data_IF_395965342742
#
_entry.id   IF_395965342742
#
_cell.length_a   1.000
_cell.length_b   1.000
_cell.length_c   1.000
_cell.angle_alpha   90.00
_cell.angle_beta   90.00
_cell.angle_gamma   90.00
#
_symmetry.space_group_name_H-M   'P 1'
#
loop_
_entity.id
_entity.type
_entity.pdbx_description
1 polymer ?
#
# COMPACT_ATOMS: atom_id res chain seq x y z
N UNK A 1 58.79 -7.89 -31.14
CA UNK A 1 56.83 -7.76 -30.89
C UNK A 1 57.02 -6.75 -30.05
N UNK A 2 56.77 -5.36 -30.10
CA UNK A 2 56.38 -4.15 -28.92
C UNK A 2 54.90 -4.60 -28.49
N UNK A 3 54.31 -5.05 -27.90
CA UNK A 3 52.74 -4.80 -27.11
C UNK A 3 52.79 -3.71 -26.95
N UNK A 4 51.67 -2.87 -27.56
CA UNK A 4 51.10 -1.54 -27.13
C UNK A 4 49.89 -1.71 -26.21
N UNK A 5 50.47 -1.43 -24.89
CA UNK A 5 49.08 -0.95 -23.85
C UNK A 5 48.97 0.04 -24.05
N UNK A 6 47.01 -0.71 -24.32
CA UNK A 6 46.07 0.64 -24.38
C UNK A 6 45.55 0.87 -22.78
N UNK A 7 45.37 1.97 -22.53
CA UNK A 7 44.73 2.26 -21.26
C UNK A 7 43.53 2.47 -21.74
N UNK A 8 42.93 1.61 -21.52
CA UNK A 8 40.76 2.18 -21.58
C UNK A 8 41.00 3.03 -20.19
N UNK A 9 40.79 3.83 -20.36
CA UNK A 9 39.83 5.48 -19.48
C UNK A 9 38.76 5.29 -19.58
N UNK A 10 38.14 4.38 -18.64
CA UNK A 10 36.50 4.06 -18.21
C UNK A 10 36.39 5.91 -17.91
N UNK A 11 35.62 6.30 -18.84
CA UNK A 11 35.00 7.47 -18.62
C UNK A 11 33.54 6.82 -17.63
N UNK A 12 33.83 7.29 -16.52
CA UNK A 12 32.50 6.66 -15.16
C UNK A 12 31.09 8.18 -15.89
N UNK A 13 30.04 7.47 -16.61
CA UNK A 13 29.00 7.80 -17.20
C UNK A 13 28.34 7.69 -15.25
N UNK A 14 28.62 9.01 -14.67
CA UNK A 14 27.87 8.87 -13.16
C UNK A 14 26.43 9.09 -14.14
N UNK A 15 25.21 8.53 -13.55
CA UNK A 15 24.23 8.64 -14.08
C UNK A 15 23.61 9.63 -13.76
N UNK A 16 23.08 11.05 -13.66
CA UNK A 16 22.48 11.68 -13.29
C UNK A 16 20.60 11.27 -12.64
N UNK A 17 20.22 9.59 -12.86
CA UNK A 17 19.56 9.59 -11.96
C UNK A 17 19.46 9.15 -10.39
N UNK A 18 21.15 8.99 -10.01
CA UNK A 18 21.36 8.48 -8.86
C UNK A 18 21.83 9.85 -7.93
N UNK A 19 22.24 10.67 -8.86
CA UNK A 19 22.47 11.91 -7.92
C UNK A 19 20.90 13.05 -7.39
N UNK A 20 19.96 12.48 -8.36
CA UNK A 20 18.54 12.61 -7.89
C UNK A 20 17.64 12.21 -6.96
N UNK A 21 18.15 11.06 -6.45
CA UNK A 21 17.52 10.03 -5.38
C UNK A 21 17.77 10.47 -4.16
N UNK A 22 19.38 11.05 -3.92
CA UNK A 22 19.73 11.34 -2.54
C UNK A 22 19.00 12.73 -2.22
N UNK A 23 18.76 13.71 -3.01
CA UNK A 23 17.36 14.70 -2.80
C UNK A 23 16.87 14.53 -1.13
N UNK A 24 16.68 15.78 -0.45
CA UNK A 24 15.72 15.59 0.43
C UNK A 24 14.29 15.06 0.69
N UNK A 25 13.66 14.08 0.66
CA UNK A 25 12.19 13.85 0.37
C UNK A 25 11.15 15.36 0.69
N UNK A 26 11.59 16.26 1.79
CA UNK A 26 10.80 17.40 1.97
C UNK A 26 12.04 18.20 0.98
N UNK A 27 11.16 19.13 0.21
CA UNK A 27 11.80 20.35 0.26
C UNK A 27 10.85 21.69 -0.23
N UNK A 28 11.41 22.40 0.81
CA UNK A 28 10.29 23.55 0.67
C UNK A 28 10.11 24.43 -0.41
N UNK A 29 10.74 24.35 -1.58
CA UNK A 29 10.71 24.65 -2.96
C UNK A 29 9.44 24.23 -3.65
N UNK A 30 9.01 22.80 -3.87
CA UNK A 30 8.42 22.18 -3.70
C UNK A 30 7.02 22.23 -3.37
N UNK A 31 6.79 22.48 -1.75
CA UNK A 31 5.77 22.83 -0.78
C UNK A 31 5.05 23.52 -1.15
N UNK A 32 6.30 25.26 -1.45
CA UNK A 32 5.65 26.30 -1.69
C UNK A 32 5.18 26.57 -2.98
N UNK A 33 5.30 26.04 -4.25
CA UNK A 33 4.65 25.53 -4.96
C UNK A 33 3.51 24.80 -5.16
N UNK A 34 3.18 24.02 -4.58
CA UNK A 34 1.70 22.97 -4.00
C UNK A 34 1.05 24.52 -3.75
N UNK A 35 1.18 24.82 -2.32
CA UNK A 35 0.43 25.43 -1.31
C UNK A 35 -0.06 26.66 -2.08
N UNK A 36 0.12 26.96 -3.74
CA UNK A 36 -0.16 28.10 -4.45
C UNK A 36 -1.44 28.30 -4.34
N UNK A 37 -2.26 29.59 -4.50
CA UNK A 37 -3.89 29.58 -4.73
C UNK A 37 -4.77 29.12 -5.96
N UNK A 38 -5.41 28.14 -5.41
CA UNK A 38 -6.40 27.36 -6.09
C UNK A 38 -5.45 25.52 -6.09
N UNK A 39 -4.74 25.30 -5.78
CA UNK A 39 -4.47 23.60 -5.22
C UNK A 39 -5.20 23.00 -4.50
N UNK A 40 -6.16 22.34 -4.72
CA UNK A 40 -6.91 21.11 -4.22
C UNK A 40 -6.60 20.70 -2.85
N UNK A 41 -5.13 20.44 -2.42
CA UNK A 41 -4.48 20.14 -1.62
C UNK A 41 -3.55 21.08 -0.64
N UNK A 42 -2.92 20.81 0.18
CA UNK A 42 -2.03 20.98 1.02
C UNK A 42 -0.24 19.91 0.95
N UNK A 43 0.42 20.65 1.00
CA UNK A 43 1.62 19.99 1.57
C UNK A 43 2.22 20.51 2.58
N UNK A 44 2.90 19.80 2.82
CA UNK A 44 3.98 19.98 4.54
C UNK A 44 5.02 19.18 5.00
N UNK A 45 5.48 19.45 5.73
CA UNK A 45 6.71 18.02 6.27
C UNK A 45 5.86 16.97 7.31
N UNK A 46 6.16 16.04 7.16
CA UNK A 46 5.77 14.67 7.71
C UNK A 46 6.95 14.14 8.38
N UNK A 47 6.67 14.05 10.08
CA UNK A 47 7.89 13.42 10.59
C UNK A 47 7.83 12.05 9.97
N UNK A 48 7.17 11.33 9.41
CA UNK A 48 7.23 10.32 8.72
C UNK A 48 8.59 9.74 7.85
N UNK A 49 9.41 11.22 7.22
CA UNK A 49 9.55 11.10 6.08
C UNK A 49 11.17 12.53 6.22
N UNK A 50 11.11 13.54 7.75
CA UNK A 50 11.70 14.63 7.90
C UNK A 50 12.88 14.47 7.35
N UNK A 51 13.75 13.44 7.74
CA UNK A 51 15.40 13.12 7.48
C UNK A 51 15.30 12.54 5.99
N UNK A 52 14.12 11.84 5.19
CA UNK A 52 14.39 10.97 4.27
C UNK A 52 14.94 11.35 3.04
N UNK A 53 15.45 11.03 2.70
CA UNK A 53 15.63 10.89 0.66
C UNK A 53 14.52 10.54 -0.05
N UNK A 54 15.08 11.11 -1.19
CA UNK A 54 13.54 10.18 -2.64
C UNK A 54 14.23 8.56 -2.28
N UNK A 55 15.31 8.55 -2.83
CA UNK A 55 15.52 7.21 -2.48
C UNK A 55 14.93 6.03 -1.48
N UNK A 56 14.93 6.64 -0.13
CA UNK A 56 14.52 5.98 0.80
C UNK A 56 12.97 5.68 0.56
N UNK A 57 11.96 7.13 0.09
CA UNK A 57 10.54 6.74 -0.43
C UNK A 57 10.06 6.19 -1.20
N UNK A 58 11.52 6.02 -1.86
CA UNK A 58 11.08 5.14 -3.25
C UNK A 58 11.36 3.51 -2.80
N UNK A 59 12.27 3.40 -2.16
CA UNK A 59 12.28 1.67 -1.00
C UNK A 59 10.96 1.21 -0.51
N UNK A 60 9.86 1.97 -0.67
CA UNK A 60 8.77 2.20 0.17
C UNK A 60 7.82 2.08 -1.36
N UNK A 61 7.84 2.58 -2.38
CA UNK A 61 7.22 1.93 -3.76
C UNK A 61 7.35 0.44 -3.87
N UNK A 62 6.90 -0.39 -3.37
CA UNK A 62 7.38 -1.21 -3.77
C UNK A 62 5.80 -2.50 -4.76
N UNK A 63 5.45 -1.51 -5.35
CA UNK A 63 4.43 -2.10 -6.26
C UNK A 63 4.70 -2.57 -7.48
N UNK A 64 4.53 -3.38 -8.25
CA UNK A 64 4.23 -3.75 -10.02
C UNK A 64 2.73 -3.74 -9.90
N UNK A 65 2.03 -2.53 -10.92
CA UNK A 65 1.07 -1.99 -11.11
C UNK A 65 0.89 -2.77 -12.35
N UNK A 66 0.85 -3.91 -12.37
CA UNK A 66 -0.12 -4.89 -13.44
C UNK A 66 -0.78 -5.56 -13.30
N UNK A 67 -2.01 -5.77 -13.84
CA UNK A 67 -2.79 -6.87 -13.55
C UNK A 67 -2.31 -8.03 -13.69
N UNK A 68 -2.48 -9.12 -12.78
CA UNK A 68 -2.35 -10.38 -13.08
C UNK A 68 -3.20 -10.92 -14.42
N UNK A 69 -2.52 -11.40 -15.30
CA UNK A 69 -3.37 -11.46 -16.24
C UNK A 69 -4.30 -13.14 -16.08
N UNK A 70 -4.34 -13.41 -15.10
CA UNK A 70 -5.51 -14.85 -14.27
C UNK A 70 -6.59 -14.65 -13.44
N UNK A 71 -6.26 -12.97 -12.91
CA UNK A 71 -7.69 -12.64 -12.76
C UNK A 71 -8.72 -12.35 -13.99
N UNK A 72 -10.12 -12.33 -13.90
CA UNK A 72 -11.36 -12.17 -14.50
C UNK A 72 -11.77 -10.33 -13.83
N UNK A 73 -12.75 -9.99 -14.61
CA UNK A 73 -13.35 -8.80 -14.12
C UNK A 73 -14.61 -9.25 -13.11
N UNK A 74 -14.92 -8.02 -12.44
CA UNK A 74 -16.07 -8.83 -11.53
C UNK A 74 -17.54 -9.29 -11.89
N UNK A 75 -17.83 -10.60 -12.32
CA UNK A 75 -18.95 -10.95 -13.15
C UNK A 75 -20.04 -10.33 -12.18
N UNK A 76 -20.22 -10.14 -10.83
CA UNK A 76 -21.18 -10.03 -10.29
C UNK A 76 -21.84 -8.59 -10.33
N UNK A 77 -20.36 -7.08 -11.22
CA UNK A 77 -21.00 -6.27 -11.55
C UNK A 77 -21.42 -5.81 -13.01
N UNK A 78 -21.26 -7.16 -13.72
CA UNK A 78 -21.60 -6.43 -15.15
C UNK A 78 -22.99 -6.32 -15.31
N UNK A 79 -23.77 -7.09 -14.60
CA UNK A 79 -25.60 -6.58 -14.81
C UNK A 79 -26.05 -5.65 -14.02
N UNK A 80 -25.64 -5.16 -13.28
CA UNK A 80 -26.41 -4.28 -11.64
C UNK A 80 -25.46 -3.12 -11.24
N UNK A 81 -25.90 -2.10 -11.76
CA UNK A 81 -25.24 -0.95 -10.96
C UNK A 81 -26.75 -0.28 -9.80
N UNK A 82 -26.15 -0.83 -8.64
CA UNK A 82 -27.16 -0.40 -7.48
C UNK A 82 -27.45 0.98 -7.59
N UNK A 83 -28.33 1.55 -6.43
CA UNK A 83 -27.86 2.99 -6.46
C UNK A 83 -27.04 3.11 -5.19
N UNK A 84 -25.96 3.69 -5.94
CA UNK A 84 -24.39 4.43 -5.55
C UNK A 84 -24.40 5.43 -4.56
N UNK A 85 -24.21 5.81 -3.50
CA UNK A 85 -24.34 7.09 -2.98
C UNK A 85 -23.04 8.08 -3.89
N UNK A 86 -23.28 9.34 -3.55
CA UNK A 86 -22.66 9.81 -4.61
C UNK A 86 -21.35 10.03 -3.46
N UNK A 87 -21.45 9.80 -1.75
CA UNK A 87 -20.18 9.68 -0.75
C UNK A 87 -20.46 8.37 0.25
N UNK A 88 -19.41 7.98 0.37
CA UNK A 88 -19.76 6.53 1.28
C UNK A 88 -17.84 6.65 2.12
N UNK A 89 -17.89 6.51 3.25
CA UNK A 89 -16.78 6.14 4.17
C UNK A 89 -17.18 5.12 4.70
N UNK A 90 -15.92 3.78 4.35
CA UNK A 90 -16.09 2.68 5.13
C UNK A 90 -15.89 2.37 6.10
N UNK A 91 -15.02 2.92 6.64
CA UNK A 91 -14.73 3.75 8.44
C UNK A 91 -15.40 4.02 9.01
N UNK A 92 -16.71 4.18 8.67
CA UNK A 92 -18.55 4.25 9.51
C UNK A 92 -19.35 3.66 8.79
N UNK A 93 -19.38 3.37 7.70
CA UNK A 93 -20.43 2.87 6.90
C UNK A 93 -20.95 1.50 6.80
N UNK A 94 -19.88 0.39 8.11
CA UNK A 94 -20.27 -0.69 8.59
C UNK A 94 -19.76 -0.94 9.88
N UNK A 95 -21.29 -1.12 10.51
CA UNK A 95 -21.53 -1.00 11.81
C UNK A 95 -20.83 -1.89 12.50
N UNK A 96 -20.23 -2.02 13.65
CA UNK A 96 -19.42 -2.97 13.91
C UNK A 96 -17.68 -3.35 13.83
N UNK A 97 -17.43 -2.70 12.87
CA UNK A 97 -16.47 -2.64 11.60
C UNK A 97 -15.37 -1.50 11.80
N UNK A 98 -15.94 -0.50 12.69
CA UNK A 98 -14.93 0.67 12.45
C UNK A 98 -13.89 0.73 12.72
N UNK A 99 -13.76 0.11 14.28
CA UNK A 99 -12.27 -0.01 14.65
C UNK A 99 -11.04 -1.04 13.68
N UNK A 100 -11.95 -1.99 12.41
CA UNK A 100 -11.26 -2.90 11.91
C UNK A 100 -10.60 -1.95 10.12
N UNK A 101 -11.93 -1.45 9.64
CA UNK A 101 -11.56 -0.64 8.62
C UNK A 101 -10.82 0.79 9.14
N UNK A 102 -10.75 1.27 10.19
CA UNK A 102 -9.66 2.58 10.64
C UNK A 102 -8.79 2.55 10.77
N UNK A 103 -8.32 1.42 11.29
CA UNK A 103 -7.31 1.18 11.71
C UNK A 103 -5.59 1.06 10.75
N UNK A 104 -4.82 2.26 10.82
CA UNK A 104 -3.64 2.18 9.73
C UNK A 104 -2.39 1.72 10.18
N UNK A 105 -1.61 0.69 9.54
CA UNK A 105 -0.87 0.19 9.71
C UNK A 105 0.51 0.76 9.08
N UNK A 106 1.73 0.12 9.29
CA UNK A 106 2.67 0.76 9.26
C UNK A 106 4.09 -0.51 8.76
N UNK A 107 3.93 -0.08 7.08
CA UNK A 107 5.06 -1.44 6.11
C UNK A 107 6.57 -1.06 6.55
N UNK A 108 7.46 -0.37 7.44
CA UNK A 108 8.32 0.06 8.25
C UNK A 108 9.37 0.28 7.21
N UNK A 109 10.70 0.42 7.17
CA UNK A 109 11.66 0.15 6.13
C UNK A 109 11.27 -1.07 5.10
N UNK A 110 10.24 -1.33 4.44
CA UNK A 110 10.12 -2.57 3.63
C UNK A 110 9.38 -1.91 2.03
N UNK A 111 9.46 -2.12 1.57
CA UNK A 111 8.80 -2.32 0.34
C UNK A 111 7.62 -3.28 -0.01
N UNK A 112 6.80 -3.09 1.17
CA UNK A 112 5.84 -4.80 1.36
C UNK A 112 4.50 -3.93 0.85
N UNK A 113 4.10 -2.41 0.75
CA UNK A 113 2.65 -2.06 0.21
C UNK A 113 2.00 -2.95 -0.53
N UNK A 114 2.21 -3.38 -1.42
CA UNK A 114 1.40 -4.67 -2.15
C UNK A 114 0.94 -5.60 -1.17
N UNK A 115 1.28 -6.23 -0.23
CA UNK A 115 1.12 -6.68 0.67
C UNK A 115 0.43 -6.40 1.79
N UNK A 116 0.37 -5.31 2.80
CA UNK A 116 -0.10 -4.17 3.39
C UNK A 116 -1.74 -4.47 2.50
N UNK A 117 -1.71 -2.99 1.87
CA UNK A 117 -3.10 -2.75 0.56
C UNK A 117 -4.06 -4.46 -0.13
N UNK A 118 -3.30 -5.43 0.33
CA UNK A 118 -4.20 -6.64 -0.20
C UNK A 118 -4.23 -6.87 0.71
N UNK A 119 -4.17 -7.39 2.22
CA UNK A 119 -4.35 -7.89 3.62
C UNK A 119 -5.38 -7.26 4.02
N UNK A 120 -5.03 -5.90 4.27
CA UNK A 120 -6.02 -4.47 4.87
C UNK A 120 -7.74 -4.79 4.20
N UNK A 121 -7.62 -4.94 3.00
CA UNK A 121 -8.69 -5.29 2.45
C UNK A 121 -9.10 -6.47 2.59
N UNK A 122 -8.59 -7.40 2.20
CA UNK A 122 -9.45 -8.89 2.97
C UNK A 122 -9.36 -8.66 4.38
N UNK A 123 -8.82 -8.44 5.49
CA UNK A 123 -9.25 -8.27 6.92
C UNK A 123 -10.50 -7.17 6.62
N UNK A 124 -10.98 -6.01 6.12
CA UNK A 124 -11.87 -5.29 6.01
C UNK A 124 -13.22 -6.21 6.09
N UNK A 125 -12.70 -6.85 4.70
CA UNK A 125 -13.82 -7.11 3.69
C UNK A 125 -14.55 -8.66 5.02
N UNK A 126 -13.30 -9.27 5.21
CA UNK A 126 -14.03 -10.48 6.82
C UNK A 126 -14.79 -9.83 7.77
N UNK A 127 -14.74 -8.52 8.27
CA UNK A 127 -15.38 -8.33 9.26
C UNK A 127 -16.70 -7.79 8.39
N UNK A 128 -16.66 -7.38 7.27
CA UNK A 128 -18.22 -6.51 6.57
C UNK A 128 -18.71 -7.64 6.31
N UNK A 129 -18.22 -9.04 6.03
CA UNK A 129 -19.32 -10.04 5.56
C UNK A 129 -19.61 -11.19 6.85
N UNK A 130 -18.76 -11.35 7.94
CA UNK A 130 -19.03 -12.31 8.84
C UNK A 130 -18.90 -11.85 10.46
N UNK A 131 -18.89 -10.35 10.44
CA UNK A 131 -18.10 -9.78 11.56
C UNK A 131 -17.20 -10.23 12.15
N UNK A 132 -16.21 -10.68 11.80
CA UNK A 132 -14.53 -11.05 12.18
C UNK A 132 -13.67 -10.32 12.12
N UNK A 133 -13.29 -9.90 13.04
CA UNK A 133 -12.30 -8.73 13.59
C UNK A 133 -10.58 -9.13 13.63
N UNK A 134 -10.53 -10.58 13.38
CA UNK A 134 -9.27 -10.98 13.08
C UNK A 134 -8.43 -10.73 12.18
N UNK A 135 -7.69 -9.73 12.67
CA UNK A 135 -6.21 -9.30 11.96
C UNK A 135 -5.17 -10.54 11.14
N UNK A 136 -5.20 -10.07 9.08
CA UNK A 136 -4.49 -10.67 8.78
C UNK A 136 -3.25 -10.55 8.53
N UNK A 137 -2.56 -11.30 8.02
CA UNK A 137 -0.75 -11.54 7.75
C UNK A 137 -0.51 -10.73 6.73
N UNK A 138 -0.09 -9.45 6.48
CA UNK A 138 1.06 -9.00 5.85
C UNK A 138 1.92 -10.04 5.90
N UNK A 139 2.39 -10.06 7.04
CA UNK A 139 3.79 -11.09 6.91
C UNK A 139 3.95 -12.54 6.12
N UNK A 140 2.68 -13.35 6.41
CA UNK A 140 2.24 -14.36 5.13
C UNK A 140 2.37 -14.14 3.95
N UNK A 141 1.56 -13.26 3.52
CA UNK A 141 1.70 -12.96 1.95
C UNK A 141 3.26 -12.13 1.33
N UNK A 142 3.85 -11.54 2.31
CA UNK A 142 4.77 -10.76 2.19
C UNK A 142 6.21 -11.88 2.22
N UNK A 143 6.24 -13.08 2.52
CA UNK A 143 6.80 -14.07 2.65
C UNK A 143 6.68 -14.87 1.78
N UNK A 144 5.12 -15.51 1.56
CA UNK A 144 4.41 -16.75 1.13
C UNK A 144 4.15 -16.66 -0.37
N UNK A 145 3.31 -15.29 -0.34
CA UNK A 145 3.02 -14.97 -2.32
C UNK A 145 4.85 -14.72 -2.74
N UNK A 146 5.50 -15.59 -3.60
CA UNK A 146 6.45 -14.86 -4.22
C UNK A 146 6.49 -15.68 -5.60
N UNK A 147 7.77 -15.22 -6.29
CA UNK A 147 7.98 -15.56 -7.51
C UNK A 147 6.82 -15.62 -8.64
N UNK A 148 7.30 -16.27 -9.62
CA UNK A 148 6.31 -16.55 -10.67
C UNK A 148 5.05 -16.96 -10.56
N UNK A 149 4.07 -17.62 -9.45
CA UNK A 149 3.47 -18.06 -8.92
C UNK A 149 2.30 -17.14 -8.64
N UNK A 150 3.44 -15.94 -7.66
CA UNK A 150 2.76 -14.36 -7.29
C UNK A 150 3.30 -13.19 -8.15
N UNK A 151 2.92 -13.17 -9.73
CA UNK A 151 3.22 -11.90 -10.10
C UNK A 151 4.85 -11.96 -10.52
N UNK A 152 5.88 -12.47 -9.56
CA UNK A 152 6.79 -12.14 -9.75
C UNK A 152 7.25 -11.60 -8.42
N UNK A 153 6.27 -11.37 -7.33
CA UNK A 153 6.53 -11.24 -6.45
C UNK A 153 8.10 -11.69 -5.23
N UNK A 154 8.49 -10.28 -5.05
CA UNK A 154 10.38 -10.85 -4.19
C UNK A 154 10.22 -9.96 -2.80
N UNK A 155 9.00 -10.09 -1.75
CA UNK A 155 8.64 -9.83 -0.88
C UNK A 155 9.44 -8.59 -0.51
N UNK A 156 9.99 -7.44 0.50
CA UNK A 156 10.79 -6.12 -0.04
C UNK A 156 10.80 -5.39 -0.68
N UNK A 157 11.29 -6.43 -1.81
CA UNK A 157 12.17 -5.82 -3.52
C UNK A 157 10.57 -5.33 -4.42
N UNK A 158 9.28 -5.27 -3.72
CA UNK A 158 8.15 -5.20 -4.30
C UNK A 158 7.29 -6.74 -4.63
N UNK A 159 5.91 -6.55 -4.84
CA UNK A 159 5.32 -7.07 -5.62
C UNK A 159 3.98 -6.91 -6.34
N UNK A 160 3.17 -7.96 -6.35
CA UNK A 160 1.66 -7.57 -7.48
C UNK A 160 0.83 -7.92 -6.52
N UNK A 161 -0.31 -6.68 -6.37
CA UNK A 161 -1.11 -6.61 -5.26
C UNK A 161 -2.30 -7.76 -6.07
N UNK A 162 -2.69 -7.58 -6.99
CA UNK A 162 -3.88 -8.12 -8.49
C UNK A 162 -3.35 -10.22 -7.72
N UNK A 163 -2.14 -10.03 -7.81
CA UNK A 163 -1.31 -11.72 -7.82
C UNK A 163 -1.52 -11.85 -6.06
N UNK A 164 -1.92 -11.00 -5.13
CA UNK A 164 -1.68 -11.24 -3.94
C UNK A 164 -3.05 -11.75 -3.37
N UNK A 165 -4.18 -11.32 -4.46
CA UNK A 165 -6.06 -11.19 -4.24
C UNK A 165 -5.83 -12.97 -5.22
N UNK A 166 -5.35 -13.20 -6.38
CA UNK A 166 -5.37 -14.72 -6.24
C UNK A 166 -4.63 -15.87 -5.75
N UNK A 167 -3.72 -15.36 -4.87
CA UNK A 167 -3.12 -16.07 -4.08
C UNK A 167 -4.03 -16.12 -2.75
N UNK A 168 -4.39 -15.10 -1.97
CA UNK A 168 -5.30 -15.31 -1.09
C UNK A 168 -6.89 -16.22 -1.75
N UNK A 169 -7.49 -16.31 -3.02
CA UNK A 169 -8.42 -17.02 -3.26
C UNK A 169 -7.61 -18.87 -3.42
N UNK A 170 -6.78 -18.96 -3.84
CA UNK A 170 -5.54 -20.53 -3.82
C UNK A 170 -5.21 -21.10 -2.83
N UNK A 171 -4.37 -20.24 -1.77
CA UNK A 171 -3.93 -20.94 -0.67
C UNK A 171 -4.13 -19.77 0.88
N UNK A 172 -4.72 -18.97 0.60
CA UNK A 172 -5.30 -18.12 1.95
C UNK A 172 -4.23 -17.48 2.35
N UNK A 173 -4.44 -17.07 3.42
CA UNK A 173 -3.38 -16.08 4.66
C UNK A 173 -3.96 -16.03 5.86
N UNK A 174 -2.75 -16.39 6.82
CA UNK A 174 -2.95 -16.79 8.41
C UNK A 174 -3.19 -15.04 8.93
N UNK A 175 -3.86 -15.80 10.06
CA UNK A 175 -4.08 -14.57 11.33
C UNK A 175 -2.59 -13.72 11.41
N UNK A 176 -2.45 -12.51 11.54
CA UNK A 176 -1.00 -11.71 11.60
C UNK A 176 -1.46 -10.39 12.06
N UNK A 177 -0.97 -9.94 13.30
CA UNK A 177 -0.99 -8.77 13.56
C UNK A 177 0.09 -7.29 13.26
N UNK A 178 0.51 -6.64 14.21
CA UNK A 178 1.58 -6.17 14.30
C UNK A 178 3.02 -6.36 14.54
N UNK A 179 3.56 -5.75 14.97
CA UNK A 179 5.06 -6.08 15.49
C UNK A 179 5.27 -5.88 17.44
N UNK A 180 4.02 -5.34 17.48
CA UNK A 180 4.02 -5.29 18.59
C UNK A 180 3.49 -6.81 18.99
N UNK A 181 2.55 -7.66 18.57
CA UNK A 181 2.02 -8.77 18.31
C UNK A 181 3.06 -10.25 18.30
N UNK A 182 4.18 -9.64 18.32
CA UNK A 182 5.02 -10.28 17.85
C UNK A 182 5.74 -11.33 19.60
N UNK A 183 5.71 -13.06 19.61
CA UNK A 183 5.81 -13.33 21.03
C UNK A 183 4.41 -13.74 21.94
N UNK A 184 3.02 -12.64 21.85
CA UNK A 184 1.83 -12.51 22.32
C UNK A 184 1.17 -13.53 22.23
N UNK A 185 1.05 -14.17 21.59
CA UNK A 185 0.21 -15.81 21.61
C UNK A 185 -1.08 -15.49 20.73
N UNK A 186 -1.06 -13.87 20.25
CA UNK A 186 -2.44 -13.55 19.62
C UNK A 186 -2.91 -13.97 18.09
N UNK A 187 -1.87 -13.91 17.44
CA UNK A 187 -1.92 -14.26 15.77
C UNK A 187 -0.41 -15.48 15.40
N UNK A 188 -0.88 -15.78 14.18
CA UNK A 188 0.32 -16.66 13.86
C UNK A 188 1.56 -16.09 13.13
N UNK A 189 0.79 -15.09 12.39
CA UNK A 189 2.03 -14.21 11.28
C UNK A 189 2.15 -12.90 12.17
N UNK A 190 2.74 -12.59 13.01
CA UNK A 190 2.55 -10.84 13.27
C UNK A 190 3.56 -10.54 12.46
N UNK A 191 3.22 -9.20 12.14
CA UNK A 191 4.35 -8.31 10.91
C UNK A 191 5.88 -8.29 11.93
N UNK A 192 6.82 -8.86 10.93
CA UNK A 192 8.43 -8.47 11.79
C UNK A 192 9.00 -7.41 11.92
N UNK A 193 8.83 -6.46 11.16
CA UNK A 193 9.46 -4.92 11.21
C UNK A 193 8.85 -4.16 11.95
N UNK A 194 9.27 -3.61 12.91
CA UNK A 194 8.69 -2.12 14.01
C UNK A 194 8.72 -0.97 12.85
N UNK A 195 6.73 -0.62 13.51
CA UNK A 195 6.70 0.58 12.99
C UNK A 195 7.83 1.79 13.20
N UNK A 196 7.84 2.56 11.88
CA UNK A 196 8.74 3.62 12.14
C UNK A 196 8.69 5.05 11.83
N UNK A 197 9.73 5.78 12.05
CA UNK A 197 9.73 7.09 11.28
C UNK A 197 11.24 7.12 10.41
N UNK A 198 11.23 7.55 8.99
CA UNK A 198 12.47 7.67 8.57
C UNK A 198 13.58 8.36 8.91
N UNK A 199 14.53 7.96 9.64
CA UNK A 199 15.63 9.02 10.02
C UNK A 199 15.26 10.27 10.85
N UNK A 200 14.66 9.98 11.71
CA UNK A 200 13.51 10.79 12.67
C UNK A 200 13.38 10.80 14.14
N UNK A 201 14.26 11.49 14.80
CA UNK A 201 13.87 10.97 16.72
C UNK A 201 11.93 11.37 16.40
N UNK A 202 11.32 10.98 16.20
CA UNK A 202 10.15 11.07 16.81
C UNK A 202 9.19 10.77 18.06
N UNK A 203 8.18 11.20 18.74
CA UNK A 203 7.89 11.00 20.37
C UNK A 203 7.13 9.53 20.47
N UNK A 204 6.49 9.03 18.71
CA UNK A 204 5.75 8.38 19.14
C UNK A 204 6.34 7.04 17.73
N UNK A 205 6.77 6.75 17.21
CA UNK A 205 7.53 5.67 16.79
C UNK A 205 8.96 6.15 16.52
N UNK A 206 9.94 5.18 16.88
CA UNK A 206 11.16 5.50 17.11
C UNK A 206 11.65 5.70 14.94
N UNK A 207 13.37 5.66 14.98
CA UNK A 207 13.98 5.65 13.89
C UNK A 207 13.80 4.30 13.13
N UNK A 208 13.46 4.38 12.29
CA UNK A 208 13.97 3.05 10.90
C UNK A 208 15.33 2.78 10.94
N UNK A 209 15.67 2.00 10.75
CA UNK A 209 17.13 1.04 10.63
C UNK A 209 17.87 2.15 9.00
N UNK A 210 18.85 2.23 9.45
CA UNK A 210 19.60 2.70 8.29
C UNK A 210 19.46 1.78 6.86
N UNK A 211 19.37 0.48 6.94
CA UNK A 211 19.23 -0.26 5.84
C UNK A 211 17.69 -1.12 5.65
N UNK A 212 17.15 -0.85 4.42
CA UNK A 212 15.93 -1.28 4.46
C UNK A 212 16.34 -3.08 4.91
N UNK A 213 14.76 -3.58 4.71
CA UNK A 213 14.59 -4.78 5.84
C UNK A 213 14.75 -5.75 4.02
N UNK A 214 15.14 -6.69 4.99
CA UNK A 214 14.87 -7.48 3.42
C UNK A 214 13.82 -9.02 4.34
N UNK A 215 12.78 -9.37 2.87
CA UNK A 215 11.39 -10.07 3.83
C UNK A 215 12.13 -11.62 4.04
N UNK A 216 11.33 -11.85 5.20
CA UNK A 216 11.73 -13.26 5.46
C UNK A 216 11.93 -14.30 4.56
N UNK A 217 12.28 -15.75 4.91
CA UNK A 217 11.60 -16.91 3.99
C UNK A 217 10.58 -17.44 4.73
N UNK A 218 9.82 -17.67 3.27
CA UNK A 218 8.72 -18.05 3.79
C UNK A 218 8.83 -19.32 4.87
N UNK A 219 7.82 -19.39 5.70
CA UNK A 219 7.52 -20.41 6.74
C UNK A 219 6.28 -20.89 6.64
N UNK A 220 5.86 -22.38 6.52
CA UNK A 220 4.82 -23.13 6.38
C UNK A 220 4.36 -23.80 8.15
N UNK A 221 5.17 -22.53 8.73
CA UNK A 221 4.68 -22.24 10.30
C UNK A 221 4.16 -21.38 10.59
N UNK A 222 3.67 -20.89 12.00
CA UNK A 222 3.30 -19.98 12.86
C UNK A 222 4.57 -18.86 13.32
N UNK A 223 5.10 -18.37 13.35
CA UNK A 223 5.82 -17.52 13.00
C UNK A 223 5.98 -17.05 14.70
N UNK A 224 4.75 -16.85 15.58
CA UNK A 224 4.43 -16.83 17.32
C UNK A 224 4.60 -18.14 17.38
N UNK A 225 5.82 -18.54 18.33
CA UNK A 225 5.63 -19.94 19.06
C UNK A 225 4.64 -19.81 20.27
N UNK A 226 3.86 -18.86 20.47
CA UNK A 226 2.96 -19.38 21.68
C UNK A 226 1.44 -19.46 20.88
N UNK A 227 1.48 -19.11 19.80
CA UNK A 227 -0.20 -19.60 19.11
C UNK A 227 -0.79 -20.80 18.97
N UNK A 228 -2.28 -21.08 19.18
CA UNK A 228 -1.99 -22.18 20.05
C UNK A 228 -2.48 -22.99 18.56
N UNK A 229 -2.90 -22.46 17.10
CA UNK A 229 -3.15 -23.07 16.05
C UNK A 229 -2.08 -23.84 14.90
N UNK A 230 -2.26 -24.54 14.02
CA UNK A 230 -0.79 -25.13 13.46
C UNK A 230 -0.98 -23.49 12.32
N UNK A 231 -0.10 -23.64 11.41
CA UNK A 231 -0.21 -22.66 10.27
C UNK A 231 -1.18 -22.79 9.17
N UNK A 232 -1.47 -24.39 9.08
CA UNK A 232 -2.42 -25.07 8.34
C UNK A 232 -4.11 -24.60 8.55
N UNK A 233 -4.45 -24.53 9.27
CA UNK A 233 -5.41 -24.74 10.67
C UNK A 233 -5.62 -23.30 10.55
N UNK A 234 -5.08 -22.08 10.62
CA UNK A 234 -5.31 -21.03 10.56
C UNK A 234 -5.58 -20.12 9.23
N UNK A 235 -4.96 -20.75 8.21
CA UNK A 235 -5.10 -19.87 6.74
C UNK A 235 -6.64 -19.84 6.65
N UNK A 236 -7.00 -18.65 5.85
CA UNK A 236 -8.72 -18.54 5.66
C UNK A 236 -8.13 -18.60 4.07
N UNK A 237 -9.58 -18.68 3.04
CA UNK A 237 -9.04 -18.26 2.00
C UNK A 237 -9.71 -17.56 1.21
N UNK A 238 -10.17 -16.67 0.37
CA UNK A 238 -10.85 -15.98 0.08
C UNK A 238 -11.76 -16.85 -0.97
N UNK A 239 -12.98 -16.97 -1.08
CA UNK A 239 -13.95 -17.41 -2.15
C UNK A 239 -13.11 -17.05 -3.87
N UNK A 240 -13.26 -15.95 -4.15
CA UNK A 240 -12.93 -15.58 -5.26
C UNK A 240 -11.78 -14.18 -4.88
N UNK A 241 -11.05 -13.94 -6.37
CA UNK A 241 -10.75 -12.95 -6.60
C UNK A 241 -10.74 -12.54 -7.73
N UNK A 242 -10.64 -10.95 -8.19
CA UNK A 242 -11.86 -10.16 -9.51
C UNK A 242 -10.64 -9.04 -9.67
N UNK A 243 -10.33 -8.11 -10.73
CA UNK A 243 -10.68 -7.00 -11.14
C UNK A 243 -11.26 -6.30 -11.25
N UNK A 244 -11.67 -5.21 -10.58
CA UNK A 244 -12.50 -3.97 -11.17
C UNK A 244 -12.19 -2.67 -11.67
N UNK A 245 -12.89 -2.33 -12.90
CA UNK A 245 -12.55 -1.02 -14.21
C UNK A 245 -13.62 -0.06 -13.47
N UNK A 246 -13.05 1.29 -13.82
CA UNK A 246 -13.45 2.54 -13.75
C UNK A 246 -14.65 2.92 -12.01
N UNK A 247 -15.01 3.86 -11.92
CA UNK A 247 -15.68 4.61 -10.89
C UNK A 247 -16.65 3.73 -10.61
N UNK A 248 -17.48 3.58 -11.19
CA UNK A 248 -18.77 3.26 -11.14
C UNK A 248 -18.81 1.62 -10.09
N UNK A 249 -17.95 0.73 -10.67
CA UNK A 249 -17.89 -0.58 -10.40
C UNK A 249 -17.04 -0.95 -8.98
N UNK A 250 -16.18 0.36 -8.75
CA UNK A 250 -15.15 0.34 -7.46
C UNK A 250 -16.25 1.28 -6.51
N UNK A 251 -16.57 2.08 -7.08
CA UNK A 251 -17.54 2.72 -5.96
C UNK A 251 -18.72 1.93 -5.38
N UNK A 252 -19.73 0.99 -6.01
CA UNK A 252 -20.72 -0.39 -5.71
C UNK A 252 -20.06 -1.25 -4.90
N UNK A 253 -18.70 -1.46 -5.40
CA UNK A 253 -17.91 -2.68 -4.75
C UNK A 253 -18.09 -2.20 -2.92
N UNK A 254 -16.66 -1.18 -3.42
CA UNK A 254 -16.71 -0.46 -1.46
C UNK A 254 -17.77 -0.55 -0.85
N UNK A 255 -19.45 0.67 -1.32
CA UNK A 255 -20.59 0.47 -0.70
C UNK A 255 -20.98 -0.88 -0.42
N UNK A 256 -21.14 -1.64 -1.17
CA UNK A 256 -21.66 -3.21 -0.56
C UNK A 256 -20.50 -4.09 0.17
N UNK A 257 -19.49 -4.69 -0.25
CA UNK A 257 -18.73 -5.39 0.22
C UNK A 257 -17.20 -5.18 1.03
N UNK A 258 -17.20 -3.80 1.32
CA UNK A 258 -16.21 -3.11 1.76
C UNK A 258 -14.86 -2.74 0.96
N UNK A 259 -13.72 -1.87 1.52
CA UNK A 259 -12.99 -1.08 1.00
C UNK A 259 -11.91 -2.45 -0.55
N UNK A 260 -11.12 -1.61 -1.14
CA UNK A 260 -10.64 -2.61 -2.23
C UNK A 260 -9.66 -1.71 -2.27
N UNK A 261 -8.51 -2.88 -2.70
CA UNK A 261 -6.70 -2.75 -2.73
C UNK A 261 -6.94 -1.90 -4.14
N UNK A 262 -5.85 -1.30 -4.38
CA UNK A 262 -5.31 -0.61 -5.57
C UNK A 262 -3.81 0.36 -5.23
N UNK A 263 -3.46 0.38 -6.95
CA UNK A 263 -2.48 0.77 -6.78
C UNK A 263 -2.07 1.85 -7.58
N UNK A 264 -1.26 2.64 -7.46
CA UNK A 264 -1.04 4.16 -8.00
C UNK A 264 0.51 4.41 -7.99
N UNK A 265 0.72 5.76 -9.18
CA UNK A 265 2.09 5.58 -8.92
C UNK A 265 2.60 6.92 -7.86
N UNK A 266 3.67 6.66 -7.40
CA UNK A 266 3.86 7.86 -6.31
C UNK A 266 4.85 8.65 -6.89
N UNK A 267 4.96 10.27 -6.94
CA UNK A 267 5.47 11.55 -7.22
C UNK A 267 6.44 11.54 -6.25
N UNK A 268 7.59 12.74 -6.29
CA UNK A 268 8.07 13.35 -5.10
C UNK A 268 6.91 14.13 -4.71
N UNK A 269 6.18 15.03 -4.98
CA UNK A 269 4.97 15.60 -4.75
C UNK A 269 4.61 15.13 -3.43
N UNK A 270 3.33 14.10 -3.83
CA UNK A 270 3.26 13.28 -2.89
C UNK A 270 3.71 12.72 -1.54
N UNK A 271 4.52 12.81 -1.56
CA UNK A 271 5.41 12.65 0.22
C UNK A 271 5.27 13.52 0.90
N UNK A 272 4.93 15.07 0.59
CA UNK A 272 4.87 16.18 1.53
C UNK A 272 3.09 16.10 1.59
N UNK A 273 2.22 14.91 1.21
CA UNK A 273 0.99 15.61 1.51
C UNK A 273 0.50 15.20 2.66
N UNK A 274 -0.49 16.63 3.36
CA UNK A 274 -1.03 16.88 4.47
C UNK A 274 -3.11 16.76 4.21
N UNK A 275 -3.72 17.46 3.36
CA UNK A 275 -4.76 17.51 3.85
C UNK A 275 -5.04 17.50 1.90
N UNK A 276 -6.27 17.18 1.67
CA UNK A 276 -7.31 17.52 0.43
C UNK A 276 -7.15 17.07 -0.62
N UNK A 277 -7.62 17.17 -1.77
CA UNK A 277 -7.52 16.35 -2.84
C UNK A 277 -6.33 16.36 -3.65
N UNK A 278 -5.40 15.47 -3.66
CA UNK A 278 -4.58 14.81 -4.15
C UNK A 278 -4.12 15.52 -5.82
N UNK A 279 -3.49 15.96 -6.43
CA UNK A 279 -3.14 15.91 -7.94
C UNK A 279 -2.09 15.64 -8.13
N UNK A 280 -1.36 15.40 -9.01
CA UNK A 280 -0.28 15.41 -9.16
C UNK A 280 0.19 16.47 -10.77
N UNK A 281 1.45 16.85 -9.35
CA UNK A 281 2.28 18.45 -10.40
C UNK A 281 3.03 18.41 -10.85
N UNK A 282 2.49 18.58 -12.54
CA UNK A 282 3.93 18.05 -13.56
C UNK A 282 5.20 18.59 -13.40
N UNK A 283 5.91 19.04 -12.57
CA UNK A 283 7.09 19.40 -11.93
C UNK A 283 8.02 18.22 -11.20
N UNK A 284 6.71 17.28 -10.35
CA UNK A 284 7.74 16.46 -9.73
C UNK A 284 8.12 14.76 -10.35
N UNK A 285 8.77 14.16 -10.35
CA UNK A 285 9.13 12.99 -11.03
C UNK A 285 8.89 11.75 -10.24
N UNK A 286 8.87 10.69 -10.96
CA UNK A 286 7.69 9.13 -10.40
C UNK A 286 9.10 8.66 -9.14
N UNK A 287 8.23 8.26 -8.36
CA UNK A 287 9.67 7.52 -7.47
C UNK A 287 8.98 6.08 -7.60
N UNK A 288 7.91 5.66 -7.71
CA UNK A 288 7.32 3.86 -7.73
C UNK A 288 6.07 4.10 -8.44
N UNK A 289 5.43 2.50 -8.21
CA UNK A 289 4.22 2.38 -7.95
C UNK A 289 4.01 1.64 -6.76
N UNK A 290 2.69 1.93 -5.69
CA UNK A 290 2.57 1.89 -4.54
C UNK A 290 1.27 1.38 -4.47
N UNK A 291 0.65 0.49 -3.89
CA UNK A 291 -0.51 -0.13 -3.44
C UNK A 291 -1.22 0.18 -1.86
N UNK A 292 -2.22 0.37 -2.34
CA UNK A 292 -3.17 1.35 -1.05
C UNK A 292 -4.55 0.34 -0.71
N UNK A 293 -5.19 1.09 0.42
CA UNK A 293 -6.62 0.88 0.19
C UNK A 293 -7.17 1.62 -0.39
N UNK A 294 -8.42 1.81 -1.16
CA UNK A 294 -9.83 2.58 -1.40
C UNK A 294 -10.80 1.94 -0.41
N UNK A 295 -11.25 3.02 0.88
CA UNK A 295 -12.16 2.95 1.58
C UNK A 295 -12.95 3.58 1.84
N UNK A 296 -13.37 4.62 0.69
CA UNK A 296 -13.84 5.31 0.58
C UNK A 296 -14.13 6.67 -0.98
N UNK A 297 -15.12 7.33 -0.73
CA UNK A 297 -15.33 8.22 -2.09
C UNK A 297 -16.39 9.38 -1.31
N UNK A 298 -16.25 10.37 -2.19
CA UNK A 298 -16.81 11.71 -2.28
C UNK A 298 -16.65 13.13 -2.70
N UNK A 299 -17.21 13.93 -2.61
CA UNK A 299 -17.00 15.11 -3.16
C UNK A 299 -16.42 16.33 -1.76
N UNK A 300 -15.17 17.25 -2.24
CA UNK A 300 -14.43 18.21 -1.23
C UNK A 300 -14.65 19.46 -2.14
N UNK A 301 -15.10 20.60 -2.10
CA UNK A 301 -15.05 21.87 -2.54
C UNK A 301 -15.65 21.74 -4.19
N UNK A 302 -16.14 20.95 -4.59
CA UNK A 302 -17.11 20.42 -6.14
C UNK A 302 -15.73 19.20 -6.84
N UNK A 303 -14.44 18.64 -5.66
CA UNK A 303 -13.53 17.92 -6.32
C UNK A 303 -14.02 16.61 -6.03
N UNK A 304 -14.16 15.36 -7.07
CA UNK A 304 -14.36 14.50 -6.87
C UNK A 304 -12.92 13.19 -6.52
N UNK A 305 -12.98 12.81 -4.80
CA UNK A 305 -11.77 12.16 -4.56
C UNK A 305 -12.39 10.50 -4.12
N UNK A 306 -11.07 9.75 -4.38
CA UNK A 306 -10.87 8.91 -3.34
C UNK A 306 -10.44 8.75 -2.11
N UNK A 307 -11.06 8.33 -0.85
CA UNK A 307 -10.78 7.93 0.42
C UNK A 307 -9.51 6.79 0.72
N UNK A 308 -8.69 7.23 0.73
CA UNK A 308 -7.65 6.16 0.60
C UNK A 308 -6.55 6.12 1.80
N UNK A 309 -6.73 4.61 2.47
CA UNK A 309 -5.87 4.73 3.62
C UNK A 309 -4.29 3.99 3.71
N UNK A 310 -3.18 4.64 4.11
CA UNK A 310 -1.83 4.27 3.62
C UNK A 310 -1.27 3.44 4.51
N UNK A 311 0.12 2.69 4.05
CA UNK A 311 0.37 2.10 5.05
C UNK A 311 2.41 2.44 5.46
N UNK A 312 1.96 3.79 5.49
CA UNK A 312 3.04 4.33 6.49
C UNK A 312 2.65 5.00 7.52
N UNK A 313 2.21 4.32 8.20
CA UNK A 313 1.23 4.96 9.96
C UNK A 313 0.80 6.46 9.79
N UNK A 314 0.07 6.62 11.02
CA UNK A 314 -0.40 7.73 11.29
C UNK A 314 -0.31 9.26 11.10
N UNK A 315 1.26 9.08 11.16
CA UNK A 315 1.90 10.30 11.38
C UNK A 315 1.78 11.02 9.97
N UNK A 316 1.42 10.12 8.98
CA UNK A 316 2.03 10.46 7.79
C UNK A 316 0.26 10.94 7.27
N UNK A 317 0.52 11.88 6.25
CA UNK A 317 -0.93 12.94 6.20
C UNK A 317 -2.17 13.09 6.69
N UNK A 318 -3.36 12.71 6.24
CA UNK A 318 -4.56 13.46 7.68
C UNK A 318 -4.68 11.91 8.35
N UNK A 319 -3.55 11.55 9.22
CA UNK A 319 -3.54 10.30 10.22
C UNK A 319 -3.37 9.41 9.76
N UNK A 320 -2.83 9.03 8.57
CA UNK A 320 -2.51 8.12 8.00
C UNK A 320 -3.31 7.67 6.37
N UNK A 321 -4.11 8.82 6.29
CA UNK A 321 -5.10 9.01 4.95
C UNK A 321 -4.82 10.07 3.85
N UNK A 322 -5.07 9.53 2.98
CA UNK A 322 -5.23 10.89 1.93
C UNK A 322 -6.46 10.69 0.96
N UNK A 323 -6.51 11.98 0.03
CA UNK A 323 -7.79 11.90 -0.84
C UNK A 323 -7.11 11.92 -2.00
N UNK A 324 -7.12 11.31 -2.94
CA UNK A 324 -7.08 11.82 -4.69
C UNK A 324 -7.75 11.86 -5.37
N UNK A 325 -7.89 12.86 -6.70
CA UNK A 325 -8.83 12.88 -7.59
C UNK A 325 -9.49 10.88 -7.95
N UNK A 326 -11.11 11.26 -7.87
CA UNK A 326 -11.35 10.67 -8.47
C UNK A 326 -11.86 10.52 -9.98
N UNK A 327 -12.58 9.18 -10.91
CA UNK A 327 -13.02 10.15 -12.47
C UNK A 327 -12.06 10.36 -13.26
N UNK A 328 -10.72 10.36 -12.88
CA UNK A 328 -9.53 11.02 -14.45
C UNK A 328 -8.61 9.48 -14.12
N UNK A 329 -8.51 8.50 -13.15
CA UNK A 329 -7.54 7.71 -13.14
C UNK A 329 -6.50 8.81 -12.88
N UNK A 330 -6.18 9.43 -11.81
CA UNK A 330 -5.29 10.13 -11.00
C UNK A 330 -3.93 9.62 -10.88
N UNK A 331 -2.97 9.57 -11.44
CA UNK A 331 -1.77 8.61 -11.41
C UNK A 331 -2.03 7.50 -11.42
N UNK A 332 -2.57 6.30 -12.48
CA UNK A 332 -2.98 5.35 -12.15
C UNK A 332 -4.08 4.71 -11.47
N UNK A 333 -4.78 5.01 -10.38
CA UNK A 333 -5.22 4.93 -9.28
C UNK A 333 -6.62 3.84 -9.71
N UNK A 334 -6.82 4.08 -10.83
CA UNK A 334 -8.03 3.45 -11.11
C UNK A 334 -8.04 1.91 -11.94
N UNK A 335 -6.69 2.01 -12.79
CA UNK A 335 -5.88 1.29 -13.54
C UNK A 335 -5.95 -0.33 -12.80
N UNK A 336 -4.82 0.00 -11.74
CA UNK A 336 -4.91 -1.41 -11.09
C UNK A 336 -5.66 -2.30 -9.56
N UNK A 337 -6.57 -2.13 -9.73
CA UNK A 337 -8.17 -2.43 -8.63
C UNK A 337 -8.27 -3.84 -8.86
N UNK A 338 -8.29 -4.53 -7.75
CA UNK A 338 -8.33 -6.29 -7.33
C UNK A 338 -9.38 -6.22 -5.56
N UNK A 339 -9.83 -7.31 -5.93
CA UNK A 339 -10.52 -7.36 -4.41
C UNK A 339 -11.25 -8.91 -4.78
N UNK A 340 -11.72 -9.26 -3.64
CA UNK A 340 -12.39 -10.86 -3.85
C UNK A 340 -13.68 -10.96 -2.62
N UNK A 341 -14.13 -11.95 -2.89
CA UNK A 341 -15.52 -12.19 -1.95
C UNK A 341 -14.64 -13.21 -0.70
N UNK A 342 -14.75 -13.28 0.23
CA UNK A 342 -14.16 -13.78 1.61
C UNK A 342 -14.96 -14.38 1.91
#
# INVERSE_FOLDING_TARGET
MKFLLIALSSVAVVTASDDHLKLPAHRQEVIDQINRPGSTWKAGPSSRFMNATLADVAALCGSDLTIDPALQPAAHLEDFVGDVPDEFDATTGFPGCEDVISRVRDQSACGSCWAFGSTEAFTDRRCVAYGEKTEYAAADTLSCCSGLTCGGSRGCSGGNPTSAWRWFASAGVTSGGDFSNVDDGSTCNPYPFMACNHHVDGDEYPDCPEDDYTAPKCSKSCLDGNFEKDYADDKVVAKNSFTLSGPTQMMQEISTNGPVTAGFTVYEDFVNYQSGVYQHTSFSKKLGGHAIEIVGYGVEDGTPYWKVKNSWNDSWGDGGYFKILRGSNECGIEGTVSAGLV
#
